data_IF_373742339363
#
_entry.id   IF_373742339363
#
_cell.length_a   1.000
_cell.length_b   1.000
_cell.length_c   1.000
_cell.angle_alpha   90.00
_cell.angle_beta   90.00
_cell.angle_gamma   90.00
#
_symmetry.space_group_name_H-M   'P 1'
#
loop_
_entity.id
_entity.type
_entity.pdbx_description
1 polymer ?
#
# COMPACT_ATOMS: atom_id res chain seq x y z
N UNK A 1 11.93 -29.90 50.55
CA UNK A 1 12.68 -28.63 49.81
C UNK A 1 12.10 -28.59 48.70
N UNK A 2 12.14 -29.40 48.19
CA UNK A 2 11.17 -29.94 46.43
C UNK A 2 9.89 -29.15 46.69
N UNK A 3 9.13 -29.40 47.48
CA UNK A 3 7.76 -29.19 47.72
C UNK A 3 7.24 -27.59 47.98
N UNK A 4 8.27 -27.18 48.41
CA UNK A 4 8.35 -25.59 48.59
C UNK A 4 8.81 -24.96 47.33
N UNK A 5 9.55 -25.29 46.86
CA UNK A 5 9.63 -24.40 45.67
C UNK A 5 8.83 -24.82 44.00
N UNK A 6 8.43 -25.79 44.17
CA UNK A 6 7.02 -25.82 43.29
C UNK A 6 6.11 -24.89 43.76
N UNK A 7 5.41 -24.84 44.91
CA UNK A 7 4.75 -23.86 45.65
C UNK A 7 5.03 -22.40 45.13
N UNK A 8 5.81 -22.18 45.49
CA UNK A 8 6.79 -20.61 44.56
C UNK A 8 6.89 -20.61 43.07
N UNK A 9 6.86 -21.70 42.24
CA UNK A 9 6.72 -21.76 40.80
C UNK A 9 5.25 -21.14 40.14
N UNK A 10 4.46 -22.12 41.03
CA UNK A 10 3.15 -22.14 40.34
C UNK A 10 2.58 -20.79 40.64
N UNK A 11 2.82 -20.37 41.86
CA UNK A 11 2.13 -18.79 41.91
C UNK A 11 2.60 -17.96 41.24
N UNK A 12 4.16 -17.95 40.64
CA UNK A 12 4.92 -17.26 39.45
C UNK A 12 3.79 -17.61 38.17
N UNK A 13 4.00 -18.64 37.71
CA UNK A 13 3.17 -19.49 36.88
C UNK A 13 1.40 -19.09 36.72
N UNK A 14 0.44 -18.96 37.33
CA UNK A 14 -0.57 -18.50 37.48
C UNK A 14 -0.90 -17.26 37.01
N UNK A 15 0.63 -15.86 37.34
CA UNK A 15 0.19 -15.00 36.48
C UNK A 15 0.28 -14.63 35.38
N UNK A 16 0.95 -16.02 34.16
CA UNK A 16 0.83 -15.82 32.78
C UNK A 16 -0.28 -16.14 32.17
N UNK A 17 -0.56 -15.77 31.33
CA UNK A 17 -1.88 -16.78 30.28
C UNK A 17 -1.35 -17.96 29.84
N UNK A 18 -2.41 -19.05 29.51
CA UNK A 18 -1.73 -20.08 29.41
C UNK A 18 -1.61 -20.07 27.58
N UNK A 19 -1.77 -19.15 26.84
CA UNK A 19 -0.74 -18.11 25.62
C UNK A 19 0.51 -18.19 25.31
N UNK A 20 0.73 -17.55 26.83
CA UNK A 20 1.93 -16.37 27.15
C UNK A 20 3.31 -17.81 27.52
N UNK A 21 2.71 -18.71 28.72
CA UNK A 21 3.37 -20.30 28.50
C UNK A 21 3.60 -20.99 27.10
N UNK A 22 2.71 -21.20 26.67
CA UNK A 22 2.96 -21.86 25.31
C UNK A 22 3.91 -21.40 24.13
N UNK A 23 4.13 -20.04 24.18
CA UNK A 23 4.81 -19.00 23.20
C UNK A 23 6.52 -19.53 24.41
N UNK A 24 6.58 -19.20 25.79
CA UNK A 24 7.57 -19.51 26.15
C UNK A 24 8.35 -20.75 26.20
N UNK A 25 7.59 -21.46 26.37
CA UNK A 25 8.20 -23.30 25.90
C UNK A 25 8.35 -23.50 23.95
N UNK A 26 8.18 -22.68 23.13
CA UNK A 26 8.04 -22.96 22.05
C UNK A 26 9.64 -22.10 21.78
N UNK A 27 9.79 -20.83 22.40
CA UNK A 27 10.91 -20.16 22.35
C UNK A 27 12.15 -21.49 22.96
N UNK A 28 11.78 -21.42 24.21
CA UNK A 28 13.00 -22.26 24.93
C UNK A 28 13.19 -23.45 23.70
N UNK A 29 12.52 -24.62 23.41
CA UNK A 29 12.88 -25.72 22.45
C UNK A 29 13.83 -24.94 21.41
N UNK A 30 13.37 -24.21 20.99
CA UNK A 30 14.26 -23.44 20.13
C UNK A 30 15.44 -23.17 20.23
N UNK A 31 15.74 -22.36 21.07
CA UNK A 31 17.03 -21.68 21.90
C UNK A 31 17.71 -23.34 22.24
N UNK A 32 17.08 -24.21 22.35
CA UNK A 32 18.08 -25.52 23.27
C UNK A 32 18.33 -26.10 21.65
N UNK A 33 17.57 -26.34 20.72
CA UNK A 33 18.09 -26.18 19.42
C UNK A 33 19.29 -25.60 18.51
N UNK A 34 19.28 -24.63 19.03
CA UNK A 34 20.37 -23.73 18.73
C UNK A 34 21.32 -24.12 19.22
N UNK A 35 21.17 -24.08 20.36
CA UNK A 35 22.54 -24.35 21.33
C UNK A 35 23.14 -25.57 20.76
N UNK A 36 22.91 -26.90 20.56
CA UNK A 36 23.23 -28.70 20.37
C UNK A 36 23.63 -28.42 18.69
N UNK A 37 22.38 -27.31 17.73
CA UNK A 37 22.92 -26.96 16.70
C UNK A 37 24.51 -26.40 16.33
N UNK A 38 24.87 -25.73 17.43
CA UNK A 38 26.23 -24.37 17.79
C UNK A 38 26.82 -25.31 18.41
N UNK A 39 26.44 -26.48 19.00
CA UNK A 39 27.90 -27.20 19.85
C UNK A 39 28.79 -27.68 19.08
N UNK A 40 29.82 -27.27 19.25
CA UNK A 40 31.35 -28.10 18.30
C UNK A 40 31.52 -29.11 18.54
N UNK A 41 30.78 -30.10 18.87
CA UNK A 41 31.19 -31.48 18.96
C UNK A 41 31.19 -32.73 17.81
N UNK A 42 32.25 -33.20 16.98
CA UNK A 42 33.09 -33.72 15.99
C UNK A 42 32.11 -35.29 15.82
N UNK A 43 31.22 -35.38 16.97
CA UNK A 43 30.93 -36.54 17.08
C UNK A 43 29.46 -36.61 16.97
N UNK A 44 28.73 -35.14 16.61
CA UNK A 44 26.86 -35.07 16.65
C UNK A 44 26.72 -35.01 15.32
N UNK A 45 26.61 -35.97 15.08
CA UNK A 45 26.04 -36.65 13.55
C UNK A 45 24.11 -36.25 13.29
N UNK A 46 23.89 -35.60 14.52
CA UNK A 46 22.58 -34.98 14.09
C UNK A 46 22.51 -33.48 14.15
N UNK A 47 23.64 -32.78 13.96
CA UNK A 47 23.80 -31.49 14.28
C UNK A 47 22.95 -30.96 13.34
N UNK A 48 22.88 -31.03 11.94
CA UNK A 48 21.90 -30.37 10.91
C UNK A 48 20.96 -30.94 11.44
N UNK A 49 20.50 -32.03 11.68
CA UNK A 49 18.85 -32.28 12.35
C UNK A 49 18.27 -31.40 13.60
N UNK A 50 19.14 -30.68 14.10
CA UNK A 50 18.62 -30.02 15.55
C UNK A 50 18.76 -28.38 14.40
N UNK A 51 19.83 -27.68 13.85
CA UNK A 51 19.26 -27.23 12.67
C UNK A 51 18.00 -27.04 11.90
N UNK A 52 18.10 -28.24 11.44
CA UNK A 52 16.86 -28.70 10.73
C UNK A 52 14.87 -28.36 11.69
N UNK A 53 15.13 -28.34 12.77
CA UNK A 53 14.16 -28.66 13.72
C UNK A 53 13.71 -27.75 14.06
N UNK A 54 14.92 -26.46 14.27
CA UNK A 54 15.38 -25.00 14.52
C UNK A 54 14.54 -24.49 13.35
N UNK A 55 15.03 -24.45 12.17
CA UNK A 55 14.08 -23.93 11.34
C UNK A 55 12.89 -24.18 10.59
N UNK A 56 12.57 -25.63 11.19
CA UNK A 56 11.05 -25.39 10.83
C UNK A 56 10.25 -24.97 12.05
N UNK A 57 10.36 -24.99 13.65
CA UNK A 57 9.79 -24.41 14.58
C UNK A 57 9.54 -23.00 14.25
N UNK A 58 10.74 -22.45 13.84
CA UNK A 58 10.64 -20.91 13.25
C UNK A 58 10.06 -20.46 12.40
N UNK A 59 9.58 -21.10 11.09
CA UNK A 59 8.61 -20.83 9.94
C UNK A 59 7.15 -21.11 10.67
N UNK A 60 7.32 -22.29 11.32
CA UNK A 60 5.66 -22.34 11.98
C UNK A 60 5.50 -21.13 12.96
N UNK A 61 6.33 -20.86 13.92
CA UNK A 61 6.28 -20.04 14.98
C UNK A 61 5.93 -18.07 14.04
N UNK A 62 7.15 -17.87 13.16
CA UNK A 62 7.06 -16.39 12.55
C UNK A 62 5.42 -16.37 11.65
N UNK A 63 4.87 -17.26 11.44
CA UNK A 63 3.53 -16.88 11.45
C UNK A 63 2.50 -16.49 12.12
N UNK A 64 2.29 -16.74 13.17
CA UNK A 64 1.95 -16.33 14.41
C UNK A 64 2.32 -14.86 14.83
N UNK A 65 3.72 -14.38 14.35
CA UNK A 65 3.86 -13.31 14.58
C UNK A 65 3.05 -12.35 13.10
N UNK A 66 3.09 -12.85 12.47
CA UNK A 66 1.94 -11.98 11.05
C UNK A 66 0.63 -11.85 11.42
N UNK A 67 0.08 -12.89 12.03
CA UNK A 67 -1.43 -13.01 12.87
C UNK A 67 -1.76 -11.90 14.13
N UNK A 68 -0.22 -12.02 15.32
CA UNK A 68 -0.79 -11.51 16.45
C UNK A 68 0.28 -10.26 16.53
N UNK A 69 -0.29 -9.74 17.46
CA UNK A 69 0.39 -8.19 18.03
C UNK A 69 1.41 -8.42 18.97
N UNK A 70 2.01 -9.41 19.15
CA UNK A 70 2.91 -9.96 20.31
C UNK A 70 3.99 -9.66 20.35
N UNK A 71 4.27 -8.52 20.33
CA UNK A 71 5.63 -7.73 19.47
C UNK A 71 6.75 -8.21 20.69
N UNK A 72 6.83 -8.49 22.08
CA UNK A 72 7.90 -9.51 22.85
C UNK A 72 8.05 -10.77 21.78
N UNK A 73 7.20 -11.61 21.91
CA UNK A 73 7.83 -13.13 21.16
C UNK A 73 8.30 -12.86 19.81
N UNK A 74 7.83 -11.93 18.79
CA UNK A 74 7.98 -11.60 17.76
C UNK A 74 9.81 -11.16 17.78
N UNK A 75 10.06 -10.08 18.06
CA UNK A 75 11.39 -9.79 18.66
C UNK A 75 12.40 -10.45 19.06
N UNK A 76 11.77 -11.58 20.05
CA UNK A 76 12.86 -12.63 20.79
C UNK A 76 12.83 -13.73 19.31
N UNK A 77 11.88 -14.22 18.41
CA UNK A 77 11.88 -14.61 16.93
C UNK A 77 13.40 -14.07 16.50
N UNK A 78 13.12 -12.63 16.28
CA UNK A 78 14.25 -12.31 15.01
C UNK A 78 15.90 -12.21 15.93
N UNK A 79 15.61 -12.08 17.29
CA UNK A 79 17.03 -12.22 18.13
C UNK A 79 17.18 -13.65 17.84
N UNK A 80 16.23 -14.39 17.94
CA UNK A 80 16.97 -16.05 17.75
C UNK A 80 17.30 -16.16 16.54
N UNK A 81 16.71 -15.86 15.56
CA UNK A 81 17.03 -15.85 13.64
C UNK A 81 18.92 -14.67 13.83
N UNK A 82 18.95 -13.77 14.25
CA UNK A 82 20.34 -13.09 14.46
C UNK A 82 21.43 -14.17 14.47
N UNK A 83 20.93 -14.75 15.82
CA UNK A 83 21.99 -16.03 16.35
C UNK A 83 22.18 -17.01 15.34
N UNK A 84 21.21 -17.47 14.80
CA UNK A 84 21.01 -18.80 13.64
C UNK A 84 21.71 -18.57 12.63
N UNK A 85 21.13 -17.18 11.82
CA UNK A 85 21.96 -16.87 10.43
C UNK A 85 23.50 -16.25 10.65
N UNK A 86 24.01 -15.92 11.89
CA UNK A 86 25.52 -15.71 12.37
C UNK A 86 26.54 -16.62 12.33
N UNK A 87 25.65 -17.40 12.79
CA UNK A 87 26.10 -19.54 13.13
C UNK A 87 26.41 -19.81 11.61
N UNK A 88 25.68 -19.67 10.76
CA UNK A 88 25.48 -20.21 9.31
C UNK A 88 26.39 -18.91 8.28
N UNK A 89 26.24 -17.92 8.78
CA UNK A 89 27.59 -17.58 7.78
C UNK A 89 29.06 -17.64 8.43
N UNK A 90 29.29 -17.97 9.66
CA UNK A 90 30.41 -17.94 9.99
C UNK A 90 31.42 -19.59 10.04
N UNK A 91 30.37 -20.93 9.98
CA UNK A 91 30.89 -22.02 10.30
C UNK A 91 29.94 -22.93 9.15
N UNK A 92 29.13 -23.00 8.37
CA UNK A 92 28.20 -23.21 7.03
C UNK A 92 28.61 -24.91 7.10
N UNK A 93 28.06 -25.75 7.87
CA UNK A 93 28.13 -26.97 7.54
C UNK A 93 27.51 -27.90 7.38
N UNK A 94 25.84 -27.24 7.37
CA UNK A 94 24.89 -28.21 6.61
C UNK A 94 24.21 -27.32 5.43
N UNK A 95 24.85 -28.30 4.36
CA UNK A 95 24.30 -27.59 2.42
C UNK A 95 22.54 -27.58 2.63
N UNK A 96 21.57 -28.12 3.10
CA UNK A 96 20.44 -28.38 2.80
C UNK A 96 20.07 -27.31 4.06
N UNK A 97 20.29 -26.24 4.49
CA UNK A 97 19.74 -25.32 5.44
C UNK A 97 20.13 -23.85 4.69
N UNK A 98 19.31 -23.32 4.46
CA UNK A 98 19.20 -21.50 4.17
C UNK A 98 19.98 -21.21 4.96
N UNK A 99 21.03 -19.94 4.54
CA UNK A 99 22.00 -19.55 5.74
C UNK A 99 20.97 -18.04 6.22
N UNK A 100 20.10 -18.04 5.70
CA UNK A 100 19.09 -16.90 6.47
C UNK A 100 18.08 -17.06 6.54
N UNK A 101 17.22 -17.16 7.76
CA UNK A 101 15.75 -17.06 7.96
C UNK A 101 15.04 -15.54 7.36
N UNK A 102 14.02 -15.68 7.56
CA UNK A 102 13.18 -14.53 6.73
C UNK A 102 12.28 -13.45 8.55
N UNK A 103 12.52 -12.49 8.41
CA UNK A 103 12.63 -11.70 9.35
C UNK A 103 11.02 -11.92 9.35
N UNK A 104 10.04 -11.37 10.81
CA UNK A 104 9.03 -11.02 10.34
C UNK A 104 8.53 -9.64 10.13
N UNK A 105 7.51 -9.52 9.45
CA UNK A 105 7.34 -7.53 8.79
C UNK A 105 6.91 -7.26 10.13
N UNK A 106 7.58 -6.36 10.67
CA UNK A 106 7.49 -5.23 11.65
C UNK A 106 6.52 -4.26 11.35
N UNK A 107 5.37 -4.62 10.94
CA UNK A 107 4.04 -3.56 11.18
C UNK A 107 3.80 -3.20 12.42
N UNK A 108 4.73 -2.10 12.23
CA UNK A 108 4.63 -1.06 13.54
C UNK A 108 3.26 -0.18 13.85
N UNK A 109 2.49 -0.63 14.74
CA UNK A 109 0.86 -0.26 14.46
C UNK A 109 0.88 0.94 14.74
N UNK A 110 1.75 1.74 14.88
CA UNK A 110 1.83 3.45 15.16
C UNK A 110 2.15 3.47 13.77
N UNK A 111 2.79 3.26 13.00
CA UNK A 111 3.28 3.39 11.80
C UNK A 111 2.46 3.42 11.11
N UNK A 112 1.18 1.45 10.99
CA UNK A 112 0.65 1.71 10.37
C UNK A 112 -0.91 2.59 10.36
N UNK A 113 -1.21 3.13 11.78
CA UNK A 113 -2.11 3.69 11.80
C UNK A 113 -1.56 5.44 11.35
N UNK A 114 -0.13 5.88 11.61
CA UNK A 114 -0.19 7.03 11.53
C UNK A 114 0.24 7.40 9.90
N UNK A 115 0.67 6.50 9.31
CA UNK A 115 0.84 7.03 7.40
C UNK A 115 -0.27 7.20 6.89
N UNK A 116 -1.53 6.70 6.94
CA UNK A 116 -2.65 7.67 6.32
C UNK A 116 -2.42 8.92 6.35
N UNK A 117 -3.00 9.33 7.66
CA UNK A 117 -3.13 10.52 7.77
C UNK A 117 -2.04 11.93 7.14
N UNK A 118 -0.63 11.30 7.03
CA UNK A 118 -0.46 12.73 5.90
C UNK A 118 -0.57 12.27 4.81
N UNK A 119 -0.70 11.10 4.35
CA UNK A 119 -0.97 11.39 2.52
C UNK A 119 -2.48 11.84 2.70
N UNK A 120 -3.36 11.71 3.44
CA UNK A 120 -4.88 12.82 3.11
C UNK A 120 -4.31 13.81 3.51
N UNK A 121 -3.71 14.13 4.15
CA UNK A 121 -3.36 15.75 4.36
C UNK A 121 -2.87 16.45 2.89
N UNK A 122 -1.49 15.72 2.61
CA UNK A 122 -1.13 15.60 1.20
C UNK A 122 -2.38 15.83 0.23
N UNK A 123 -2.93 15.07 -0.16
CA UNK A 123 -3.98 14.94 -1.00
C UNK A 123 -4.86 15.99 -0.82
N UNK A 124 -5.70 16.23 0.12
CA UNK A 124 -6.43 17.40 0.66
C UNK A 124 -5.61 18.87 0.15
N UNK A 125 -4.35 18.77 0.99
CA UNK A 125 -3.71 20.29 0.29
C UNK A 125 -3.44 20.40 -0.91
N UNK A 126 -3.10 19.58 -1.87
CA UNK A 126 -3.04 19.48 -3.25
C UNK A 126 -4.34 19.54 -3.93
N UNK A 127 -5.30 19.09 -3.39
CA UNK A 127 -6.97 19.46 -3.98
C UNK A 127 -6.97 20.93 -3.71
N UNK A 128 -6.80 21.33 -2.66
CA UNK A 128 -7.18 22.86 -2.17
C UNK A 128 -6.41 23.66 -3.26
N UNK A 129 -4.97 23.43 -3.27
CA UNK A 129 -4.17 24.53 -4.07
C UNK A 129 -4.63 24.52 -5.79
N UNK A 130 -4.94 23.35 -6.39
CA UNK A 130 -5.43 22.69 -7.38
C UNK A 130 -6.71 23.41 -7.60
N UNK A 131 -7.82 23.67 -6.49
CA UNK A 131 -9.03 24.13 -7.03
C UNK A 131 -8.89 25.85 -6.66
N UNK A 132 -8.17 26.25 -6.06
CA UNK A 132 -7.83 27.80 -5.67
C UNK A 132 -6.95 28.81 -6.68
N UNK A 133 -6.01 27.55 -6.98
CA UNK A 133 -5.09 28.33 -7.95
C UNK A 133 -5.35 27.71 -9.53
N UNK A 134 -5.58 26.66 -9.68
CA UNK A 134 -5.92 25.97 -11.69
C UNK A 134 -7.14 26.36 -11.93
N UNK A 135 -7.44 27.45 -12.89
CA UNK A 135 -8.37 28.38 -13.71
C UNK A 135 -9.30 26.68 -14.08
N UNK A 136 -9.60 25.49 -13.56
CA UNK A 136 -10.08 24.12 -14.53
C UNK A 136 -11.61 25.05 -14.78
N UNK A 137 -12.64 26.21 -14.41
CA UNK A 137 -13.94 26.81 -14.94
C UNK A 137 -13.44 26.91 -16.33
N UNK A 138 -12.04 26.94 -16.91
CA UNK A 138 -12.18 27.14 -18.53
C UNK A 138 -11.45 25.61 -19.03
N UNK A 139 -11.54 24.89 -18.40
CA UNK A 139 -11.60 23.11 -18.87
C UNK A 139 -12.75 22.40 -19.25
N UNK A 140 -13.51 22.67 -18.13
CA UNK A 140 -14.99 21.92 -18.56
C UNK A 140 -15.89 22.94 -19.10
N UNK A 141 -15.37 23.67 -19.94
CA UNK A 141 -16.46 25.19 -20.83
C UNK A 141 -16.15 24.58 -22.17
N UNK A 142 -15.32 23.59 -22.48
CA UNK A 142 -15.21 23.14 -24.09
C UNK A 142 -16.10 21.23 -24.26
N UNK A 143 -17.30 21.51 -24.57
CA UNK A 143 -17.76 20.63 -25.38
C UNK A 143 -19.31 19.91 -25.27
N UNK A 144 -20.15 21.37 -24.89
CA UNK A 144 -21.65 20.85 -25.71
C UNK A 144 -22.23 22.22 -26.34
N UNK A 145 -21.13 21.69 -27.81
CA UNK A 145 -21.94 22.10 -29.09
C UNK A 145 -22.94 21.12 -29.47
N UNK A 146 -24.28 21.31 -28.65
CA UNK A 146 -25.10 20.00 -29.27
C UNK A 146 -25.13 20.17 -31.09
N UNK A 147 -24.44 19.38 -31.68
CA UNK A 147 -24.93 18.71 -33.39
C UNK A 147 -25.95 17.94 -33.18
N UNK A 148 -27.22 18.87 -33.35
CA UNK A 148 -28.45 18.62 -33.62
C UNK A 148 -28.63 17.88 -35.17
N UNK A 149 -28.80 16.46 -35.19
CA UNK A 149 -28.78 15.92 -36.54
C UNK A 149 -29.97 16.21 -37.18
N UNK A 150 -29.52 17.44 -38.54
CA UNK A 150 -30.42 17.57 -39.38
C UNK A 150 -30.14 16.84 -40.62
N UNK A 151 -30.96 15.93 -40.82
CA UNK A 151 -30.83 14.60 -42.49
C UNK A 151 -31.93 15.94 -43.33
N UNK A 152 -31.18 16.69 -44.33
CA UNK A 152 -32.02 17.39 -45.09
C UNK A 152 -31.21 17.43 -46.27
N UNK A 153 -32.23 17.00 -47.24
CA UNK A 153 -32.31 16.02 -48.59
C UNK A 153 -31.50 17.26 -49.90
N UNK A 154 -30.70 16.86 -50.68
CA UNK A 154 -30.35 17.04 -51.93
C UNK A 154 -31.20 18.28 -52.29
N UNK A 155 -30.52 19.21 -53.22
CA UNK A 155 -30.86 19.51 -53.99
C UNK A 155 -29.21 20.48 -54.74
N UNK A 156 -29.56 20.02 -56.36
CA UNK A 156 -28.46 20.99 -57.05
C UNK A 156 -27.42 21.63 -57.35
N UNK A 157 -26.48 20.88 -58.34
CA UNK A 157 -25.74 21.35 -58.77
C UNK A 157 -25.65 22.99 -59.31
N UNK A 158 -24.11 22.74 -59.19
CA UNK A 158 -22.82 23.60 -60.73
C UNK A 158 -22.93 24.66 -60.49
N UNK A 159 -21.81 25.56 -60.76
CA UNK A 159 -20.96 27.20 -61.23
C UNK A 159 -21.50 28.12 -60.60
N UNK A 160 -20.86 28.99 -60.69
CA UNK A 160 -19.86 29.67 -60.78
C UNK A 160 -18.86 30.42 -60.07
N UNK A 161 -17.67 30.36 -60.98
CA UNK A 161 -16.83 31.20 -60.91
C UNK A 161 -16.22 32.31 -60.06
N UNK A 162 -15.20 32.66 -59.05
CA UNK A 162 -15.50 33.89 -58.16
C UNK A 162 -15.32 34.87 -58.96
N UNK A 163 -16.24 36.15 -58.38
CA UNK A 163 -16.19 37.27 -58.79
C UNK A 163 -15.61 37.60 -57.39
N UNK A 164 -14.29 38.45 -57.04
CA UNK A 164 -13.43 39.68 -56.78
C UNK A 164 -14.49 40.74 -57.04
N UNK A 165 -14.68 41.70 -55.70
CA UNK A 165 -15.01 43.07 -55.89
C UNK A 165 -14.30 43.39 -54.58
N UNK A 166 -13.35 44.00 -54.85
CA UNK A 166 -12.01 44.76 -54.29
C UNK A 166 -12.16 46.05 -55.24
N UNK A 167 -13.39 47.08 -54.68
CA UNK A 167 -12.53 48.11 -53.73
C UNK A 167 -13.62 49.52 -53.88
N UNK A 168 -14.14 49.72 -52.97
CA UNK A 168 -14.16 50.91 -52.38
C UNK A 168 -14.59 51.17 -51.19
N UNK A 169 -14.11 52.27 -50.57
CA UNK A 169 -14.66 52.96 -48.79
C UNK A 169 -15.49 53.72 -48.99
N UNK A 170 -16.05 54.20 -48.24
CA UNK A 170 -16.80 55.30 -47.37
C UNK A 170 -17.81 55.78 -48.28
N UNK A 171 -19.10 56.06 -47.76
CA UNK A 171 -19.99 56.96 -46.84
C UNK A 171 -21.31 56.85 -47.02
N UNK A 172 -21.96 56.37 -46.14
CA UNK A 172 -23.34 56.85 -45.36
C UNK A 172 -24.21 58.21 -46.84
N UNK A 173 -24.71 57.73 -47.07
CA UNK A 173 -26.35 58.29 -46.98
C UNK A 173 -27.09 57.99 -47.84
N UNK A 174 -29.02 57.62 -47.44
CA UNK A 174 -30.11 58.07 -48.16
C UNK A 174 -30.31 57.04 -49.02
N UNK A 175 -31.04 55.71 -48.96
CA UNK A 175 -32.43 55.55 -49.57
C UNK A 175 -33.15 55.06 -48.50
N UNK A 176 -34.34 55.51 -47.94
CA UNK A 176 -35.28 55.87 -47.14
C UNK A 176 -36.19 54.85 -47.63
N UNK A 177 -36.45 53.94 -46.92
CA UNK A 177 -37.77 52.32 -47.09
C UNK A 177 -38.33 52.76 -45.66
N UNK A 178 -39.73 53.55 -46.30
CA UNK A 178 -40.90 53.61 -44.84
C UNK A 178 -41.67 52.50 -45.26
N UNK A 179 -41.78 51.75 -43.95
CA UNK A 179 -42.64 50.58 -43.66
C UNK A 179 -43.22 50.57 -42.90
N UNK A 180 -45.04 51.43 -43.48
CA UNK A 180 -45.66 51.62 -42.15
C UNK A 180 -46.36 50.71 -41.84
N UNK A 181 -46.70 50.53 -40.07
CA UNK A 181 -47.58 49.34 -39.81
C UNK A 181 -49.14 50.39 -39.45
N UNK A 182 -50.02 49.27 -39.73
CA UNK A 182 -51.68 50.07 -39.13
C UNK A 182 -52.12 48.56 -38.70
N UNK A 183 -52.32 48.82 -37.30
CA UNK A 183 -53.53 47.88 -36.65
C UNK A 183 -54.19 48.45 -36.18
N UNK A 184 -55.40 48.81 -36.03
CA UNK A 184 -56.42 49.30 -35.45
C UNK A 184 -57.31 48.72 -34.32
N UNK A 185 -57.71 49.77 -33.78
CA UNK A 185 -58.92 49.04 -32.79
C UNK A 185 -59.49 49.24 -31.51
N UNK A 186 -59.41 50.06 -30.75
CA UNK A 186 -60.95 50.13 -30.06
C UNK A 186 -61.67 51.51 -29.87
#
# INVERSE_FOLDING_TARGET
MEESANRHLDKYVSFFSDKTIEKFIKLTEMYDYIYKFKKDTQHDNNKCDHGTKCVHLYKENIKICEESYDYDFCYELDNLKERYDTYMGTKGCCSSLSKTLESYKLHNPAVVIITPFPILLVISLSLFFMYKYTPFGSFFRKRTKNKKNIPGNLDYAMNVIPHTSQRVNNYNNNRQYNISYLSSGQ
#
